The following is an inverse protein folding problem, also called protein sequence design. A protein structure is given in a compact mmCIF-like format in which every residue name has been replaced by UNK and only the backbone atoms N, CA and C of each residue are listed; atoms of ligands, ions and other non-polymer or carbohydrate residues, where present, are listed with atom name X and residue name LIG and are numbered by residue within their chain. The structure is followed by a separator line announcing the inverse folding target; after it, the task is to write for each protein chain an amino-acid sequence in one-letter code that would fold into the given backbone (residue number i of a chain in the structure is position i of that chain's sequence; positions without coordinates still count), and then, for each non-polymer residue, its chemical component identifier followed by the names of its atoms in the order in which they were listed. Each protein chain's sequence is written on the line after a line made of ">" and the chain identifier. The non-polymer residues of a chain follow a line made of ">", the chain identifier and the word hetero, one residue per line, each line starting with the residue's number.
data_IF_943750595585
#
_entry.id   IF_943750595585
#
_cell.length_a   1.000
_cell.length_b   1.000
_cell.length_c   1.000
_cell.angle_alpha   90.00
_cell.angle_beta   90.00
_cell.angle_gamma   90.00
#
_symmetry.space_group_name_H-M   'P 1'
#
loop_
_entity.id
_entity.type
_entity.pdbx_description
1 polymer ?
#
# COMPACT_ATOMS: atom_id res chain seq x y z
N UNK A 1 16.49 -15.01 -9.95
CA UNK A 1 14.91 -14.76 -9.79
C UNK A 1 15.17 -14.80 -8.41
N UNK A 2 15.02 -13.18 -7.69
CA UNK A 2 15.09 -12.97 -6.37
C UNK A 2 13.56 -12.92 -6.04
N UNK A 3 13.22 -13.99 -5.73
CA UNK A 3 11.82 -13.69 -4.88
C UNK A 3 11.96 -13.84 -2.85
N UNK A 4 13.14 -12.79 -2.68
CA UNK A 4 13.66 -12.62 -1.30
C UNK A 4 12.61 -12.34 -0.75
N UNK A 5 11.20 -11.73 -0.89
CA UNK A 5 10.21 -10.92 -0.51
C UNK A 5 9.45 -12.42 0.24
N UNK A 6 9.25 -13.43 -0.75
CA UNK A 6 8.47 -14.39 -0.48
C UNK A 6 9.15 -15.03 0.88
N UNK A 7 10.51 -15.45 0.71
CA UNK A 7 11.71 -16.02 1.66
C UNK A 7 10.98 -15.54 2.75
N UNK A 8 11.07 -14.09 3.13
CA UNK A 8 10.90 -13.60 4.55
C UNK A 8 8.84 -13.89 4.98
N UNK A 9 8.17 -13.86 4.07
CA UNK A 9 7.24 -14.37 4.39
C UNK A 9 7.11 -15.37 4.80
N UNK A 10 7.72 -16.76 3.91
CA UNK A 10 6.89 -18.01 4.34
C UNK A 10 8.32 -18.28 5.79
N UNK A 11 9.03 -17.41 6.27
CA UNK A 11 9.60 -17.59 7.37
C UNK A 11 8.68 -17.05 8.10
N UNK A 12 8.21 -15.88 8.10
CA UNK A 12 7.36 -15.26 9.37
C UNK A 12 5.93 -15.69 9.11
N UNK A 13 5.28 -16.60 8.26
CA UNK A 13 4.12 -17.49 8.65
C UNK A 13 4.01 -19.04 8.96
N UNK A 14 5.54 -19.15 9.75
CA UNK A 14 5.84 -20.51 10.43
C UNK A 14 4.18 -20.27 11.42
N UNK A 15 3.35 -21.50 11.48
CA UNK A 15 2.43 -21.84 11.99
C UNK A 15 3.06 -21.88 13.99
N UNK A 16 4.33 -22.56 13.52
CA UNK A 16 5.01 -23.16 15.02
C UNK A 16 5.77 -21.92 15.55
N UNK A 17 5.36 -20.97 16.43
CA UNK A 17 6.25 -20.19 16.65
C UNK A 17 7.58 -20.34 17.56
N UNK A 18 7.51 -21.74 17.98
CA UNK A 18 9.43 -21.66 17.83
C UNK A 18 10.29 -21.48 16.63
N UNK A 19 9.75 -21.89 15.69
CA UNK A 19 10.16 -22.29 14.56
C UNK A 19 10.26 -20.59 13.97
N UNK A 20 9.37 -19.81 13.87
CA UNK A 20 9.83 -18.58 13.25
C UNK A 20 10.73 -17.78 14.17
N UNK A 21 11.20 -16.71 12.93
CA UNK A 21 12.91 -16.69 13.51
C UNK A 21 12.24 -14.83 14.01
N UNK A 22 13.01 -14.54 15.29
CA UNK A 22 13.08 -13.61 15.65
C UNK A 22 13.23 -12.45 14.84
N UNK A 23 12.92 -10.59 15.03
CA UNK A 23 13.44 -9.34 14.52
C UNK A 23 14.90 -10.04 14.12
N UNK A 24 15.70 -9.91 15.03
CA UNK A 24 16.93 -9.88 14.76
C UNK A 24 17.66 -10.79 13.50
N UNK A 25 16.82 -11.83 13.46
CA UNK A 25 17.39 -13.38 12.76
C UNK A 25 16.72 -12.77 11.28
N UNK A 26 15.33 -11.83 11.18
CA UNK A 26 14.95 -11.34 10.15
C UNK A 26 15.26 -10.30 9.18
N UNK A 27 15.88 -9.48 10.16
CA UNK A 27 16.72 -8.35 9.26
C UNK A 27 17.85 -9.00 8.71
N UNK A 28 18.23 -10.24 9.14
CA UNK A 28 19.73 -10.38 8.55
C UNK A 28 18.94 -11.16 7.00
N UNK A 29 18.08 -11.50 6.93
CA UNK A 29 17.71 -12.11 4.93
C UNK A 29 18.17 -10.64 4.22
N UNK A 30 18.39 -11.73 2.60
CA UNK A 30 18.63 -10.54 2.34
C UNK A 30 17.96 -9.82 0.99
N UNK A 31 16.78 -9.89 1.51
CA UNK A 31 15.73 -8.95 1.19
C UNK A 31 15.99 -7.39 1.93
N UNK A 32 16.53 -7.49 3.45
CA UNK A 32 16.42 -6.13 3.59
C UNK A 32 18.26 -5.69 3.25
N UNK A 33 18.73 -6.30 2.77
CA UNK A 33 20.23 -5.84 2.68
C UNK A 33 20.69 -6.06 0.66
N UNK A 34 19.74 -6.69 0.08
CA UNK A 34 19.87 -6.91 -1.22
C UNK A 34 19.18 -5.25 -1.85
N UNK A 35 20.18 -4.58 -2.50
CA UNK A 35 19.14 -3.15 -3.28
C UNK A 35 18.08 -3.75 -4.19
N UNK A 36 16.71 -2.92 -4.22
CA UNK A 36 17.27 -1.71 -3.59
C UNK A 36 16.72 -1.30 -2.48
N UNK A 37 17.98 -0.44 -1.80
CA UNK A 37 17.61 0.22 -0.26
C UNK A 37 16.21 0.79 0.15
N UNK A 38 15.78 0.23 0.88
CA UNK A 38 14.20 1.00 1.98
C UNK A 38 14.31 2.46 1.67
N UNK A 39 13.48 3.03 1.06
CA UNK A 39 13.20 4.21 0.91
C UNK A 39 13.24 4.82 2.42
N UNK A 40 13.35 6.30 2.85
CA UNK A 40 13.34 6.99 3.69
C UNK A 40 11.26 7.14 4.05
N UNK A 41 11.44 7.87 5.18
CA UNK A 41 9.97 8.19 5.30
C UNK A 41 9.58 8.72 5.32
N UNK A 42 10.58 10.33 5.34
CA UNK A 42 10.38 11.37 4.00
C UNK A 42 9.78 11.55 2.72
N UNK A 43 10.65 10.73 2.12
CA UNK A 43 10.39 10.29 0.64
C UNK A 43 8.92 9.19 0.62
N UNK A 44 9.00 8.34 1.34
CA UNK A 44 7.87 7.19 1.11
C UNK A 44 5.87 8.87 1.87
N UNK A 45 6.04 9.36 2.36
CA UNK A 45 5.44 10.76 2.50
C UNK A 45 4.84 11.13 1.48
N UNK A 46 5.82 11.69 0.89
CA UNK A 46 5.88 12.49 0.10
C UNK A 46 5.25 11.60 -1.55
N UNK A 47 5.95 10.75 -1.92
CA UNK A 47 5.26 9.69 -2.79
C UNK A 47 3.80 9.42 -2.50
N UNK A 48 3.37 9.34 -1.44
CA UNK A 48 2.20 8.82 -1.36
C UNK A 48 1.21 10.55 -1.55
N UNK A 49 1.35 11.43 -1.17
CA UNK A 49 1.03 12.71 -1.02
C UNK A 49 0.80 12.77 -2.87
N UNK A 50 2.09 13.09 -3.38
CA UNK A 50 1.98 12.98 -5.03
C UNK A 50 0.76 12.24 -6.02
N UNK A 51 1.06 10.65 -5.01
CA UNK A 51 0.19 9.54 -6.35
C UNK A 51 -1.45 10.26 -5.50
N UNK A 52 -2.21 10.96 -4.23
CA UNK A 52 -2.72 11.49 -4.23
C UNK A 52 -3.22 12.89 -4.96
N UNK A 53 -2.32 13.40 -5.18
CA UNK A 53 -2.46 14.61 -5.97
C UNK A 53 -2.99 14.35 -7.05
N UNK A 54 -2.26 13.77 -7.73
CA UNK A 54 -2.51 13.40 -9.31
C UNK A 54 -3.90 12.23 -9.47
N UNK A 55 -4.69 11.90 -8.40
CA UNK A 55 -5.74 10.89 -8.74
C UNK A 55 -6.98 12.01 -8.09
N UNK A 56 -6.85 13.45 -8.25
CA UNK A 56 -8.03 14.81 -8.19
C UNK A 56 -8.56 14.37 -9.56
N UNK A 57 -9.65 13.49 -9.52
CA UNK A 57 -10.59 13.56 -10.36
C UNK A 57 -10.72 14.46 -11.29
N UNK A 58 -10.46 14.45 -12.44
CA UNK A 58 -10.85 16.00 -13.31
C UNK A 58 -12.70 16.21 -12.46
N UNK A 59 -13.19 17.43 -12.61
CA UNK A 59 -14.73 17.73 -11.98
C UNK A 59 -14.68 17.31 -13.86
N UNK A 60 -15.81 16.11 -13.73
CA UNK A 60 -16.71 15.86 -14.49
C UNK A 60 -17.43 17.17 -14.88
N UNK A 61 -17.19 17.84 -16.67
CA UNK A 61 -17.73 18.87 -16.70
C UNK A 61 -19.56 18.30 -17.15
N UNK A 62 -20.07 18.96 -16.02
CA UNK A 62 -21.63 18.87 -15.77
C UNK A 62 -21.80 19.35 -17.50
N UNK A 63 -21.67 18.48 -18.39
CA UNK A 63 -22.75 18.76 -19.75
C UNK A 63 -24.25 18.06 -19.51
N UNK A 64 -24.67 19.43 -18.17
CA UNK A 64 -26.35 19.31 -19.07
C UNK A 64 -26.98 18.14 -18.85
N UNK A 65 -27.19 17.16 -17.41
CA UNK A 65 -28.16 16.28 -17.57
C UNK A 65 -29.30 16.60 -17.29
N UNK A 66 -30.21 16.32 -17.01
CA UNK A 66 -31.59 16.62 -16.73
C UNK A 66 -31.62 16.37 -14.66
N UNK A 67 -32.08 18.02 -14.75
CA UNK A 67 -32.14 17.84 -12.55
C UNK A 67 -32.76 16.49 -12.28
N UNK A 68 -32.05 16.04 -11.38
CA UNK A 68 -32.59 15.27 -10.76
C UNK A 68 -33.59 15.35 -9.46
N UNK A 69 -34.82 14.80 -10.18
CA UNK A 69 -36.13 15.19 -9.19
C UNK A 69 -35.84 14.28 -8.25
N UNK A 70 -35.53 15.25 -6.93
CA UNK A 70 -35.68 15.06 -5.20
C UNK A 70 -36.90 14.43 -5.19
N UNK A 71 -37.05 13.08 -4.59
CA UNK A 71 -37.88 12.58 -3.98
C UNK A 71 -38.13 13.07 -2.99
N UNK A 72 -39.32 13.35 -2.59
CA UNK A 72 -39.92 13.95 -1.63
C UNK A 72 -40.61 12.26 -0.68
N UNK A 73 -40.84 12.59 0.46
CA UNK A 73 -41.36 11.49 1.08
C UNK A 73 -42.57 12.39 1.68
N UNK A 74 -43.76 11.62 1.19
CA UNK A 74 -45.03 12.37 2.00
C UNK A 74 -44.94 12.11 3.93
N UNK A 75 -45.15 13.17 3.87
CA UNK A 75 -45.12 12.91 6.09
C UNK A 75 -46.76 11.75 6.42
#
# INVERSE_FOLDING_TARGET
>A
SNNDELDVLERLMQLDPKRRPNASETLKLEYFSNPPAPCSCERLVKDVQQAHSDHKRKPLEEKGGPAKKRLAFDE
#
